data_IF_282061637655
#
_entry.id   IF_282061637655
#
_cell.length_a   1.000
_cell.length_b   1.000
_cell.length_c   1.000
_cell.angle_alpha   90.00
_cell.angle_beta   90.00
_cell.angle_gamma   90.00
#
_symmetry.space_group_name_H-M   'P 1'
#
loop_
_entity.id
_entity.type
_entity.pdbx_description
1 polymer ?
#
# COMPACT_ATOMS: atom_id res chain seq x y z
N UNK A 1 9.54 42.61 45.44
CA UNK A 1 10.63 41.46 45.26
C UNK A 1 10.14 40.86 43.57
N UNK A 2 10.84 41.11 42.47
CA UNK A 2 10.49 40.52 40.89
C UNK A 2 9.95 38.97 41.31
N UNK A 3 8.97 39.23 40.79
CA UNK A 3 9.03 38.11 39.81
C UNK A 3 10.07 37.44 38.53
N UNK A 4 11.22 36.61 39.23
CA UNK A 4 12.17 35.96 37.75
C UNK A 4 11.44 35.44 36.85
N UNK A 5 11.39 35.69 35.80
CA UNK A 5 11.15 35.40 34.57
C UNK A 5 12.56 34.95 33.72
N UNK A 6 12.56 33.33 34.27
CA UNK A 6 13.49 32.72 33.56
C UNK A 6 13.00 32.05 32.86
N UNK A 7 12.22 33.03 31.56
CA UNK A 7 12.30 32.13 30.64
C UNK A 7 13.69 31.41 29.75
N UNK A 8 13.67 30.27 29.86
CA UNK A 8 14.68 29.01 29.92
C UNK A 8 14.94 29.07 28.31
N UNK A 9 16.30 29.39 27.59
CA UNK A 9 16.35 29.37 26.13
C UNK A 9 16.47 28.50 25.21
N UNK A 10 15.97 27.04 25.92
CA UNK A 10 15.51 26.31 25.11
C UNK A 10 13.97 25.50 25.27
N UNK A 11 13.40 26.58 25.53
CA UNK A 11 11.69 26.41 25.46
C UNK A 11 10.98 27.07 23.56
N UNK A 12 10.77 25.74 23.13
CA UNK A 12 10.00 26.41 21.84
C UNK A 12 8.36 27.03 22.52
N UNK A 13 8.21 27.79 20.99
CA UNK A 13 6.51 28.43 21.65
C UNK A 13 5.75 27.31 22.17
N UNK A 14 4.93 27.95 23.06
CA UNK A 14 3.73 27.17 24.12
C UNK A 14 3.12 26.45 22.69
N UNK A 15 2.45 27.32 21.70
CA UNK A 15 1.38 27.15 20.81
C UNK A 15 2.02 25.82 19.68
N UNK A 16 3.31 25.91 19.69
CA UNK A 16 3.54 24.40 18.95
C UNK A 16 4.12 22.95 19.74
N UNK A 17 3.52 23.22 20.93
CA UNK A 17 4.22 22.13 22.05
C UNK A 17 3.32 20.69 21.60
N UNK A 18 1.76 21.14 21.83
CA UNK A 18 0.95 19.84 21.42
C UNK A 18 1.32 19.15 19.96
N UNK A 19 1.74 19.69 19.06
CA UNK A 19 2.02 19.24 17.62
C UNK A 19 3.30 18.47 17.79
N UNK A 20 4.60 19.38 18.98
CA UNK A 20 5.87 18.33 18.86
C UNK A 20 5.80 17.13 20.01
N UNK A 21 4.76 16.96 20.64
CA UNK A 21 4.27 15.83 21.46
C UNK A 21 3.86 14.91 20.94
N UNK A 22 3.22 15.08 20.00
CA UNK A 22 1.83 14.20 19.16
C UNK A 22 3.04 13.74 17.76
N UNK A 23 3.70 14.40 17.40
CA UNK A 23 4.95 14.17 16.47
C UNK A 23 6.00 13.05 16.99
N UNK A 24 5.84 13.27 18.71
CA UNK A 24 7.08 12.28 19.13
C UNK A 24 6.60 11.04 19.52
N UNK A 25 4.95 11.30 19.75
CA UNK A 25 4.20 10.13 20.16
C UNK A 25 4.24 8.97 18.74
N UNK A 26 3.85 9.84 17.67
CA UNK A 26 3.77 8.90 16.45
C UNK A 26 5.07 8.45 16.12
N UNK A 27 6.40 9.28 15.91
CA UNK A 27 7.82 8.41 15.64
C UNK A 27 8.09 7.44 16.97
N UNK A 28 7.86 7.42 17.94
CA UNK A 28 7.56 6.20 18.89
C UNK A 28 6.53 5.01 18.75
N UNK A 29 5.94 5.28 18.08
CA UNK A 29 5.11 4.41 17.42
C UNK A 29 5.34 3.76 16.36
N UNK A 30 6.00 4.51 14.79
CA UNK A 30 6.62 3.55 13.89
C UNK A 30 7.80 3.34 14.25
N UNK A 31 8.80 3.35 15.73
CA UNK A 31 10.27 2.78 15.88
C UNK A 31 9.75 1.82 16.43
N UNK A 32 8.28 1.48 17.36
CA UNK A 32 8.02 -0.01 17.37
C UNK A 32 7.99 -0.90 16.61
N UNK A 33 7.31 -0.62 15.65
CA UNK A 33 6.62 -1.50 14.73
C UNK A 33 7.81 -1.43 13.61
N UNK A 34 8.56 -0.62 13.50
CA UNK A 34 9.84 -0.89 12.08
C UNK A 34 10.84 -2.19 13.46
N UNK A 35 11.43 -1.89 14.71
CA UNK A 35 11.89 -2.71 15.46
C UNK A 35 11.07 -4.50 15.10
N UNK A 36 10.30 -3.87 15.30
CA UNK A 36 9.03 -5.59 15.46
C UNK A 36 9.34 -6.27 13.56
N UNK A 37 9.20 -5.22 12.77
CA UNK A 37 9.17 -5.96 11.48
C UNK A 37 10.87 -6.42 10.99
N UNK A 38 12.10 -5.51 11.46
CA UNK A 38 13.00 -5.68 11.25
C UNK A 38 13.58 -7.58 11.86
N UNK A 39 13.11 -7.60 13.09
CA UNK A 39 12.80 -9.06 13.75
C UNK A 39 12.83 -10.34 12.72
N UNK A 40 11.81 -9.98 11.28
CA UNK A 40 11.26 -10.60 10.39
C UNK A 40 12.49 -11.18 9.78
N UNK A 41 13.21 -12.40 9.60
CA UNK A 41 13.82 -12.74 9.05
C UNK A 41 13.60 -12.79 7.37
N UNK A 42 14.03 -12.39 6.23
CA UNK A 42 14.00 -12.39 4.90
C UNK A 42 14.28 -13.96 4.30
N UNK A 43 14.37 -15.08 5.40
CA UNK A 43 13.65 -16.61 4.93
C UNK A 43 12.50 -16.32 5.52
N UNK A 44 11.59 -16.08 6.24
CA UNK A 44 10.37 -16.00 6.94
C UNK A 44 9.51 -15.61 5.57
N UNK A 45 10.10 -14.26 5.21
CA UNK A 45 9.69 -13.91 4.22
C UNK A 45 8.92 -14.77 3.04
N UNK A 46 10.08 -15.25 2.69
CA UNK A 46 10.06 -16.13 1.13
C UNK A 46 9.10 -17.27 1.51
N UNK A 47 8.92 -17.85 2.67
CA UNK A 47 7.78 -18.79 2.70
C UNK A 47 6.39 -18.11 2.43
N UNK A 48 6.19 -16.78 2.50
CA UNK A 48 4.67 -16.15 2.18
C UNK A 48 4.48 -16.44 0.56
N UNK A 49 3.02 -16.77 0.06
CA UNK A 49 2.71 -16.30 -0.53
C UNK A 49 3.36 -15.42 -1.59
N UNK A 50 3.92 -15.49 -3.02
CA UNK A 50 4.24 -14.11 -3.82
C UNK A 50 3.24 -13.03 -4.05
N UNK A 51 2.32 -13.00 -3.73
CA UNK A 51 1.30 -11.98 -3.46
C UNK A 51 1.65 -11.06 -2.09
N UNK A 52 1.66 -11.72 -1.20
CA UNK A 52 1.96 -11.61 0.30
C UNK A 52 3.26 -11.19 0.94
N UNK A 53 4.39 -11.48 -0.36
CA UNK A 53 5.59 -10.92 -0.49
C UNK A 53 5.58 -9.26 -1.14
N UNK A 54 5.39 -9.53 -2.51
CA UNK A 54 4.98 -8.34 -3.29
C UNK A 54 3.83 -6.65 -2.30
N UNK A 55 3.13 -7.36 -1.18
CA UNK A 55 2.34 -6.14 -0.51
C UNK A 55 3.51 -5.95 0.63
N UNK A 56 4.04 -6.83 1.32
CA UNK A 56 5.20 -6.46 2.52
C UNK A 56 6.16 -5.84 1.56
N UNK A 57 6.85 -6.38 0.57
CA UNK A 57 7.86 -5.15 -0.24
C UNK A 57 7.65 -3.88 -0.59
N UNK A 58 5.70 -3.76 -0.83
CA UNK A 58 5.46 -2.31 -1.27
C UNK A 58 5.48 -1.76 -0.09
N UNK A 59 4.62 -2.09 1.17
CA UNK A 59 4.38 -1.41 2.17
C UNK A 59 5.83 -1.00 2.67
N UNK A 60 6.94 -2.15 2.71
CA UNK A 60 8.25 -1.22 3.00
C UNK A 60 8.64 0.12 2.24
N UNK A 61 8.58 -0.18 1.34
CA UNK A 61 8.86 1.21 0.11
C UNK A 61 8.45 1.80 0.32
N UNK A 62 7.23 1.82 0.59
CA UNK A 62 6.13 2.96 1.01
C UNK A 62 6.61 3.93 2.25
N UNK A 63 6.63 2.78 3.24
CA UNK A 63 6.76 3.39 4.29
C UNK A 63 8.59 4.14 4.22
N UNK A 64 9.43 3.85 3.84
CA UNK A 64 10.90 4.16 4.28
C UNK A 64 10.63 5.71 3.05
N UNK A 65 9.86 6.01 1.80
CA UNK A 65 9.75 7.23 1.12
C UNK A 65 8.69 7.83 2.24
N UNK A 66 7.89 7.29 2.49
CA UNK A 66 7.21 8.22 3.48
C UNK A 66 8.04 9.41 4.95
N UNK A 67 8.69 8.46 5.21
CA UNK A 67 9.71 8.57 6.29
C UNK A 67 10.90 9.38 6.12
N UNK A 68 11.40 9.45 4.51
CA UNK A 68 12.01 10.14 4.03
C UNK A 68 11.41 11.53 3.52
N UNK A 69 10.23 11.37 3.36
CA UNK A 69 9.50 12.60 3.10
C UNK A 69 9.25 13.69 4.34
N UNK A 70 8.98 12.95 5.44
CA UNK A 70 8.85 13.46 6.59
C UNK A 70 10.47 14.03 7.28
N UNK A 71 11.51 13.68 6.59
CA UNK A 71 12.83 14.10 6.88
C UNK A 71 12.72 14.80 6.15
N UNK A 72 12.71 15.14 4.90
CA UNK A 72 12.78 16.87 4.08
C UNK A 72 11.96 17.62 4.62
N UNK A 73 10.49 17.17 5.13
CA UNK A 73 9.59 18.61 5.59
C UNK A 73 10.36 19.04 6.82
N UNK A 74 10.80 18.26 7.82
CA UNK A 74 11.51 18.69 9.30
C UNK A 74 13.21 19.18 9.00
N UNK A 75 13.64 19.38 7.89
CA UNK A 75 15.03 20.15 6.96
C UNK A 75 14.85 21.24 6.64
N UNK A 76 13.15 21.61 6.23
CA UNK A 76 12.75 22.54 5.78
C UNK A 76 12.43 22.98 4.35
N UNK A 77 12.95 21.22 3.68
CA UNK A 77 12.90 21.16 2.48
C UNK A 77 11.61 20.75 1.81
N UNK A 78 10.98 21.70 0.77
CA UNK A 78 9.77 21.21 -0.08
C UNK A 78 10.01 19.69 -0.64
N UNK A 79 9.13 18.87 0.17
CA UNK A 79 9.27 17.48 -0.15
C UNK A 79 8.35 17.22 -2.06
N UNK A 80 7.56 17.84 -2.02
CA UNK A 80 6.62 18.23 -3.16
C UNK A 80 7.42 18.54 -5.06
N UNK A 81 9.40 19.65 -4.44
CA UNK A 81 9.67 19.58 -5.27
C UNK A 81 10.83 18.27 -5.49
N UNK A 82 10.69 17.50 -4.18
CA UNK A 82 11.98 16.39 -4.33
C UNK A 82 11.69 15.22 -5.45
N UNK A 83 12.45 14.61 -5.86
CA UNK A 83 12.14 13.29 -6.46
C UNK A 83 11.40 11.98 -5.54
N UNK A 84 11.46 11.92 -4.42
CA UNK A 84 11.03 11.56 -3.68
C UNK A 84 9.10 11.54 -3.89
N UNK A 85 8.52 12.34 -4.37
CA UNK A 85 7.53 12.60 -4.71
C UNK A 85 6.90 11.34 -6.23
N UNK A 86 7.86 11.19 -7.13
CA UNK A 86 7.92 10.94 -8.35
C UNK A 86 8.34 9.02 -7.48
N UNK A 87 8.74 8.73 -6.85
CA UNK A 87 9.00 7.44 -5.95
C UNK A 87 7.70 6.83 -5.09
N UNK A 88 7.00 8.30 -4.48
CA UNK A 88 5.95 7.71 -4.08
C UNK A 88 4.40 7.26 -5.12
N UNK A 89 4.67 8.07 -5.88
CA UNK A 89 3.66 7.66 -7.08
C UNK A 89 3.87 6.27 -7.93
N UNK A 90 5.08 6.23 -8.24
CA UNK A 90 5.55 4.92 -8.70
C UNK A 90 4.91 3.71 -7.82
N UNK A 91 5.68 3.72 -6.69
CA UNK A 91 5.14 2.71 -5.12
C UNK A 91 3.25 2.83 -5.60
N UNK A 92 2.83 3.75 -5.22
CA UNK A 92 1.09 3.69 -5.87
C UNK A 92 0.84 2.87 -6.77
N UNK A 93 1.49 3.26 -7.73
CA UNK A 93 1.24 2.45 -9.14
C UNK A 93 1.08 1.09 -8.88
N UNK A 94 2.19 0.56 -8.34
CA UNK A 94 2.65 -1.07 -7.78
C UNK A 94 1.45 -1.47 -6.95
N UNK A 95 1.03 -0.64 -6.05
CA UNK A 95 0.23 -1.16 -5.10
C UNK A 95 -1.72 -1.43 -5.81
N UNK A 96 -1.55 -0.60 -6.76
CA UNK A 96 -2.81 -0.15 -7.81
C UNK A 96 -2.53 -1.73 -8.27
N UNK A 97 -1.82 -2.47 -9.11
CA UNK A 97 -1.65 -3.49 -9.91
C UNK A 97 -1.58 -5.08 -8.89
N UNK A 98 -1.15 -4.29 -7.61
CA UNK A 98 -1.33 -5.74 -6.95
C UNK A 98 -2.45 -5.61 -6.33
N UNK A 99 -3.51 -4.77 -5.75
CA UNK A 99 -4.92 -4.61 -5.42
C UNK A 99 -5.62 -5.44 -6.69
N UNK A 100 -5.16 -5.07 -8.19
CA UNK A 100 -5.54 -5.70 -9.26
C UNK A 100 -5.63 -7.33 -9.82
N UNK A 101 -4.44 -7.85 -9.62
CA UNK A 101 -4.17 -9.34 -9.37
C UNK A 101 -5.10 -9.66 -8.01
N UNK A 102 -5.15 -9.58 -6.95
CA UNK A 102 -5.97 -9.89 -5.82
C UNK A 102 -7.39 -10.01 -6.14
N UNK A 103 -7.90 -9.23 -6.72
CA UNK A 103 -8.96 -8.70 -6.82
C UNK A 103 -9.53 -10.07 -7.99
N UNK A 104 -8.50 -10.11 -9.25
CA UNK A 104 -8.32 -11.06 -10.77
C UNK A 104 -8.91 -12.33 -10.06
N UNK A 105 -7.84 -12.85 -8.82
CA UNK A 105 -7.90 -13.94 -8.24
C UNK A 105 -8.99 -14.43 -7.50
N UNK A 106 -9.83 -13.43 -7.15
CA UNK A 106 -11.09 -13.93 -6.03
C UNK A 106 -12.29 -13.42 -7.20
N UNK A 107 -12.06 -13.17 -8.34
CA UNK A 107 -13.26 -13.15 -9.48
C UNK A 107 -13.73 -14.47 -10.06
N UNK A 108 -14.79 -14.34 -10.10
CA UNK A 108 -16.06 -15.74 -10.67
C UNK A 108 -15.55 -15.76 -11.55
N UNK A 109 -15.06 -17.33 -12.01
CA UNK A 109 -14.49 -17.89 -13.22
C UNK A 109 -15.68 -18.63 -13.78
N UNK A 110 -15.93 -17.91 -15.57
CA UNK A 110 -16.85 -18.46 -16.27
C UNK A 110 -16.66 -19.99 -16.54
N UNK A 111 -17.95 -20.63 -16.21
CA UNK A 111 -17.62 -22.21 -16.67
C UNK A 111 -17.76 -21.97 -18.45
N UNK A 112 -16.36 -22.47 -18.82
CA UNK A 112 -16.07 -22.52 -20.17
C UNK A 112 -16.92 -23.73 -20.74
N UNK A 113 -17.41 -24.74 -19.95
CA UNK A 113 -18.28 -26.06 -20.56
C UNK A 113 -19.76 -25.39 -20.48
N UNK A 114 -20.38 -24.97 -19.49
CA UNK A 114 -21.37 -24.71 -19.19
C UNK A 114 -21.79 -23.42 -20.96
N UNK A 115 -20.97 -22.62 -20.69
CA UNK A 115 -20.82 -21.70 -22.18
C UNK A 115 -21.08 -22.67 -23.28
N UNK A 116 -20.62 -23.66 -23.26
CA UNK A 116 -20.06 -24.16 -24.56
C UNK A 116 -21.54 -24.89 -24.77
N UNK A 117 -21.84 -25.83 -23.54
CA UNK A 117 -23.26 -26.58 -23.88
C UNK A 117 -24.47 -25.52 -24.37
N UNK A 118 -24.22 -23.99 -23.95
CA UNK A 118 -25.21 -23.42 -24.15
C UNK A 118 -25.30 -23.14 -25.60
N UNK A 119 -24.17 -23.20 -26.24
CA UNK A 119 -24.06 -22.39 -27.37
C UNK A 119 -24.23 -23.57 -28.38
N UNK A 120 -23.82 -24.80 -27.94
CA UNK A 120 -24.31 -26.09 -29.09
C UNK A 120 -25.67 -26.04 -28.85
N UNK A 121 -26.26 -25.90 -27.84
CA UNK A 121 -28.06 -26.26 -28.36
C UNK A 121 -28.60 -25.12 -28.78
N UNK A 122 -28.33 -23.81 -28.71
CA UNK A 122 -28.84 -22.72 -29.08
C UNK A 122 -28.57 -22.91 -31.02
N UNK A 123 -27.63 -23.85 -31.66
CA UNK A 123 -26.63 -23.70 -32.80
C UNK A 123 -27.86 -25.08 -33.20
N UNK A 124 -28.90 -25.61 -32.53
CA UNK A 124 -29.68 -27.25 -33.17
C UNK A 124 -30.03 -26.41 -34.12
N UNK A 125 -29.73 -27.86 -35.42
CA UNK A 125 -30.90 -27.81 -37.04
C UNK A 125 -31.63 -28.66 -36.25
N UNK A 126 -32.88 -28.83 -36.49
CA UNK A 126 -33.67 -30.39 -37.07
C UNK A 126 -32.96 -30.97 -37.95
N UNK A 127 -32.86 -32.22 -37.90
CA UNK A 127 -32.73 -33.15 -38.94
C UNK A 127 -34.05 -32.62 -40.10
N UNK A 128 -33.76 -31.81 -41.06
CA UNK A 128 -34.67 -31.99 -42.49
C UNK A 128 -34.84 -33.59 -43.06
N UNK A 129 -36.31 -34.36 -42.76
CA UNK A 129 -36.07 -35.11 -42.98
C UNK A 129 -35.77 -35.87 -44.45
N UNK A 130 -34.61 -36.22 -44.73
CA UNK A 130 -34.28 -36.81 -46.79
C UNK A 130 -35.82 -37.64 -46.75
N UNK A 131 -36.46 -37.16 -47.90
CA UNK A 131 -37.66 -37.92 -48.94
C UNK A 131 -38.62 -37.31 -48.33
N UNK A 132 -39.30 -36.76 -48.64
CA UNK A 132 -40.58 -36.40 -48.94
C UNK A 132 -40.90 -36.98 -51.20
N UNK A 133 -41.88 -37.87 -51.39
CA UNK A 133 -41.63 -38.36 -53.16
C UNK A 133 -41.87 -37.56 -53.98
#
# INVERSE_FOLDING_TARGET
MEASDYTNPEEYPTEIHDYLATFEQCLGSVEEMLKAMMLVSRSDVQKLEPLEQAKLDLVSVYTLNSLFWVYLTVQGVNPKEHPVKQELERVKTYMNKVKEIAEKKKASKLDKGAASRFVRNALWEPKTPKNLP
#
